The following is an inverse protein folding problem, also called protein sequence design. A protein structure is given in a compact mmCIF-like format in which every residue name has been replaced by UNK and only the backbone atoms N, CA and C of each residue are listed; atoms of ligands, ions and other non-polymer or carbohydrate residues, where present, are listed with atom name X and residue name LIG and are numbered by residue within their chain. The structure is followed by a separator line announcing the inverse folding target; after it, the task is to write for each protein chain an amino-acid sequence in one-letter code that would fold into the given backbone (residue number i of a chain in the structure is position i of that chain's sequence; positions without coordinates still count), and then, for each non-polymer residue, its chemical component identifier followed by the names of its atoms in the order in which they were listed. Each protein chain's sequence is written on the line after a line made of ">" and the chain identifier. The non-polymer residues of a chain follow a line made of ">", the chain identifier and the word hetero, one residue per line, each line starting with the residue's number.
data_IF_911575368997
#
_entry.id   IF_911575368997
#
_cell.length_a   1.000
_cell.length_b   1.000
_cell.length_c   1.000
_cell.angle_alpha   90.00
_cell.angle_beta   90.00
_cell.angle_gamma   90.00
#
_symmetry.space_group_name_H-M   'P 1'
#
loop_
_entity.id
_entity.type
_entity.pdbx_description
1 polymer ?
#
# COMPACT_ATOMS: atom_id res chain seq x y z
N UNK A 1 -18.07 -2.24 -14.22
CA UNK A 1 -16.81 -1.76 -13.61
C UNK A 1 -16.89 -0.63 -12.33
N UNK A 2 -17.40 -0.09 -13.05
CA UNK A 2 -17.29 1.42 -11.96
C UNK A 2 -17.31 1.50 -10.24
N UNK A 3 -18.43 1.03 -10.18
CA UNK A 3 -18.65 0.53 -8.74
C UNK A 3 -17.59 -0.79 -7.94
N UNK A 4 -16.90 -1.58 -8.57
CA UNK A 4 -15.60 -2.17 -7.95
C UNK A 4 -14.51 -1.61 -7.75
N UNK A 5 -14.41 -0.36 -8.97
CA UNK A 5 -13.08 0.35 -8.76
C UNK A 5 -13.19 1.37 -7.40
N UNK A 6 -14.48 2.09 -7.70
CA UNK A 6 -14.50 2.90 -6.60
C UNK A 6 -14.33 2.21 -5.16
N UNK A 7 -14.98 1.43 -5.04
CA UNK A 7 -15.12 0.36 -3.43
C UNK A 7 -13.80 0.02 -3.61
N UNK A 8 -13.04 -0.30 -4.22
CA UNK A 8 -11.43 -1.08 -4.27
C UNK A 8 -10.63 0.70 -3.42
N UNK A 9 -10.41 1.84 -4.52
CA UNK A 9 -10.38 2.72 -4.09
C UNK A 9 -10.86 3.39 -2.79
N UNK A 10 -12.03 2.90 -2.28
CA UNK A 10 -12.26 3.45 -0.92
C UNK A 10 -11.73 2.94 0.82
N UNK A 11 -11.62 1.42 -0.17
CA UNK A 11 -10.91 0.26 1.17
C UNK A 11 -9.26 0.60 1.31
N UNK A 12 -8.59 0.90 0.00
CA UNK A 12 -7.58 1.43 -0.10
C UNK A 12 -7.04 2.71 0.83
N UNK A 13 -8.05 3.64 0.73
CA UNK A 13 -8.23 4.69 1.33
C UNK A 13 -8.20 4.68 2.93
N UNK A 14 -9.25 3.38 3.14
CA UNK A 14 -8.90 3.23 5.00
C UNK A 14 -8.04 2.74 4.98
N UNK A 15 -7.58 1.99 4.15
CA UNK A 15 -6.26 1.50 4.52
C UNK A 15 -5.00 2.06 4.79
N UNK A 16 -4.58 3.19 4.22
CA UNK A 16 -3.98 4.00 4.17
C UNK A 16 -4.22 4.81 5.50
N UNK A 17 -5.11 5.27 5.36
CA UNK A 17 -5.46 5.84 6.97
C UNK A 17 -4.72 5.51 8.34
N UNK A 18 -5.57 3.78 8.29
CA UNK A 18 -5.30 3.10 9.54
C UNK A 18 -4.60 2.41 9.77
N UNK A 19 -3.20 2.60 9.04
CA UNK A 19 -2.27 1.88 8.94
C UNK A 19 -1.02 3.08 9.14
N UNK A 20 -1.41 4.12 9.00
CA UNK A 20 -0.47 5.28 8.86
C UNK A 20 0.20 5.78 7.53
N UNK A 21 0.12 5.16 6.82
CA UNK A 21 0.96 5.15 5.35
C UNK A 21 1.06 6.04 4.79
N UNK A 22 2.10 6.90 3.94
CA UNK A 22 2.21 7.56 3.11
C UNK A 22 1.26 7.53 2.18
N UNK A 23 0.35 8.88 2.27
CA UNK A 23 -1.18 8.72 1.37
C UNK A 23 -0.28 8.72 -0.26
N UNK A 24 0.39 9.67 -0.62
CA UNK A 24 1.14 10.38 -1.46
C UNK A 24 1.84 8.97 -2.50
N UNK A 25 2.82 8.05 -2.06
CA UNK A 25 3.09 6.97 -1.84
C UNK A 25 2.11 5.79 -2.30
N UNK A 26 1.57 5.90 -1.55
CA UNK A 26 0.34 5.00 -1.77
C UNK A 26 -0.53 4.84 -3.16
N UNK A 27 -1.28 6.55 -3.15
CA UNK A 27 -2.08 6.89 -4.68
C UNK A 27 -1.19 5.98 -5.52
N UNK A 28 0.57 6.16 -5.60
CA UNK A 28 1.26 6.40 -6.71
C UNK A 28 1.77 4.63 -7.01
N UNK A 29 1.77 3.84 -5.79
CA UNK A 29 1.60 2.74 -5.72
C UNK A 29 0.63 1.81 -6.38
N UNK A 30 -0.71 1.92 -6.02
CA UNK A 30 -2.12 1.69 -6.78
C UNK A 30 -2.24 2.30 -8.00
N UNK A 31 -2.01 3.10 -8.49
CA UNK A 31 -2.05 3.86 -9.91
C UNK A 31 -0.73 2.87 -11.12
N UNK A 32 0.16 2.47 -10.37
CA UNK A 32 1.38 1.49 -11.24
C UNK A 32 0.73 0.41 -10.78
N UNK A 33 0.63 -0.03 -10.37
CA UNK A 33 -0.62 -1.54 -10.36
C UNK A 33 -1.60 -1.81 -10.53
N UNK A 34 -2.26 -0.94 -10.84
CA UNK A 34 -3.52 -1.14 -11.82
C UNK A 34 -3.05 -1.12 -12.98
N UNK A 35 -1.86 -0.10 -13.63
CA UNK A 35 -1.18 -0.10 -14.97
C UNK A 35 -0.66 -1.15 -15.41
N UNK A 36 -0.17 -1.97 -14.27
CA UNK A 36 0.64 -2.89 -14.85
C UNK A 36 0.14 -4.56 -13.95
N UNK A 37 -1.27 -4.22 -14.25
CA UNK A 37 -2.32 -5.63 -13.68
C UNK A 37 -1.88 -6.16 -12.51
N UNK A 38 -0.57 -6.15 -11.95
CA UNK A 38 -0.61 -6.84 -10.74
C UNK A 38 0.19 -6.13 -9.61
N UNK A 39 0.23 -6.44 -8.31
CA UNK A 39 0.95 -5.51 -7.56
C UNK A 39 2.54 -6.45 -6.95
N UNK A 40 3.37 -5.78 -7.06
CA UNK A 40 4.43 -5.80 -6.88
C UNK A 40 5.20 -5.38 -5.33
N UNK A 41 5.53 -6.60 -4.34
CA UNK A 41 6.14 -6.12 -3.35
C UNK A 41 8.20 -6.05 -3.71
N UNK A 42 8.39 -6.28 -4.59
CA UNK A 42 9.88 -6.16 -4.98
C UNK A 42 10.00 -4.66 -5.39
N UNK A 43 11.06 -4.08 -5.10
CA UNK A 43 11.43 -2.49 -5.15
C UNK A 43 11.29 -1.61 -3.80
N UNK A 44 11.25 -0.06 -4.32
CA UNK A 44 11.21 0.36 -3.31
C UNK A 44 9.95 1.26 -2.92
N UNK A 45 9.27 0.84 -3.53
CA UNK A 45 7.94 1.71 -3.90
C UNK A 45 7.04 1.37 -2.52
N UNK A 46 6.73 -0.18 -2.22
CA UNK A 46 6.10 -0.71 -0.84
C UNK A 46 6.78 -0.02 0.50
N UNK A 47 7.77 -0.14 0.59
CA UNK A 47 8.61 0.56 1.02
C UNK A 47 8.79 2.25 1.59
N UNK A 48 8.21 2.76 0.47
CA UNK A 48 7.73 3.96 0.37
C UNK A 48 6.33 4.63 1.05
N UNK A 49 5.39 3.45 1.29
CA UNK A 49 4.06 3.16 1.60
C UNK A 49 4.71 3.84 3.01
N UNK A 50 5.49 2.19 3.90
CA UNK A 50 5.30 2.36 5.37
C UNK A 50 6.22 4.19 5.99
N UNK A 51 4.90 4.51 7.44
CA UNK A 51 5.42 5.21 7.42
C UNK A 51 6.95 5.23 8.32
N UNK A 52 7.51 6.18 8.94
CA UNK A 52 9.21 6.43 8.74
C UNK A 52 9.15 5.59 10.10
N UNK A 53 9.72 4.13 10.36
CA UNK A 53 10.16 3.25 11.16
C UNK A 53 11.31 2.30 10.67
N UNK A 54 12.25 2.19 12.00
CA UNK A 54 13.50 1.87 11.50
C UNK A 54 13.43 0.58 11.07
N UNK A 55 13.92 0.24 9.92
CA UNK A 55 14.27 -1.02 9.17
C UNK A 55 14.18 -2.21 10.13
N UNK A 56 14.90 -2.22 11.39
CA UNK A 56 15.71 -2.68 12.07
C UNK A 56 14.29 -3.30 13.24
N UNK A 57 13.37 -2.46 13.44
CA UNK A 57 11.86 -3.26 14.35
C UNK A 57 11.49 -4.27 13.55
N UNK A 58 11.07 -5.56 14.48
CA UNK A 58 10.71 -6.37 14.10
C UNK A 58 9.03 -6.30 13.62
N UNK A 59 8.43 -5.04 13.79
CA UNK A 59 7.36 -4.76 13.58
C UNK A 59 7.18 -4.58 11.95
N UNK A 60 7.83 -4.22 11.67
CA UNK A 60 8.24 -3.41 10.28
C UNK A 60 8.14 -4.61 8.80
N UNK A 61 8.73 -5.51 9.26
CA UNK A 61 7.84 -6.90 8.19
C UNK A 61 6.73 -7.12 7.86
N UNK A 62 6.26 -7.55 8.95
CA UNK A 62 5.03 -7.69 9.30
C UNK A 62 3.70 -6.48 9.21
N UNK A 63 4.20 -4.92 9.28
CA UNK A 63 3.51 -4.45 8.51
C UNK A 63 3.75 -4.20 7.11
N UNK A 64 4.41 -4.48 6.46
CA UNK A 64 5.20 -4.56 5.03
C UNK A 64 3.87 -5.72 4.31
N UNK A 65 4.56 -6.87 4.75
CA UNK A 65 3.12 -8.00 4.40
C UNK A 65 1.71 -7.91 4.69
N UNK A 66 1.21 -7.07 6.01
CA UNK A 66 0.14 -7.19 6.01
C UNK A 66 -0.75 -6.04 4.96
N UNK A 67 0.25 -4.87 4.64
CA UNK A 67 -0.27 -3.64 4.02
C UNK A 67 0.00 -4.34 2.42
N UNK A 68 0.89 -5.08 1.95
CA UNK A 68 0.72 -5.46 0.85
C UNK A 68 -0.18 -7.06 0.67
N UNK A 69 -0.97 -7.34 1.45
CA UNK A 69 -2.34 -8.26 1.32
C UNK A 69 -3.24 -7.94 1.17
N UNK A 70 -3.26 -6.42 1.56
CA UNK A 70 -4.58 -5.45 1.52
C UNK A 70 -4.76 -5.01 0.37
N UNK A 71 -3.84 -4.66 -0.15
CA UNK A 71 -3.66 -3.50 -1.53
C UNK A 71 -3.85 -4.35 -2.81
#
# INVERSE_FOLDING_TARGET
>A
FVFAQNKQKAEALELITKENLNEAAAKRYLTNSLKREYASENGTELNALLPKMSPLNPQYLTKKQSVFQKL
#
